data_IF_854117262500
#
_entry.id   IF_854117262500
#
_cell.length_a   1.000
_cell.length_b   1.000
_cell.length_c   1.000
_cell.angle_alpha   90.00
_cell.angle_beta   90.00
_cell.angle_gamma   90.00
#
_symmetry.space_group_name_H-M   'P 1'
#
loop_
_entity.id
_entity.type
_entity.pdbx_description
1 polymer ?
#
# COMPACT_ATOMS: atom_id res chain seq x y z
N UNK A 1 33.35 35.95 8.72
CA UNK A 1 32.60 35.58 7.36
C UNK A 1 32.69 33.78 7.44
N UNK A 2 32.08 32.92 8.28
CA UNK A 2 33.10 31.33 8.62
C UNK A 2 31.90 30.71 8.15
N UNK A 3 32.36 30.38 6.86
CA UNK A 3 30.88 28.92 6.03
C UNK A 3 31.14 27.90 7.01
N UNK A 4 30.03 27.15 7.39
CA UNK A 4 29.12 26.24 7.93
C UNK A 4 29.30 25.48 6.76
N UNK A 5 29.85 24.72 6.75
CA UNK A 5 29.90 23.06 6.09
C UNK A 5 28.61 22.09 6.88
N UNK A 6 27.97 22.34 6.93
CA UNK A 6 27.05 21.11 7.79
C UNK A 6 27.32 19.82 7.12
N UNK A 7 28.19 18.91 8.22
CA UNK A 7 28.23 17.36 7.71
C UNK A 7 26.92 16.71 7.13
N UNK A 8 27.56 16.41 6.20
CA UNK A 8 26.32 15.11 5.20
C UNK A 8 26.62 14.11 6.37
N UNK A 9 25.41 13.47 6.47
CA UNK A 9 25.34 12.31 7.47
C UNK A 9 26.27 10.93 7.46
N UNK A 10 26.97 10.88 8.75
CA UNK A 10 28.07 10.11 8.42
C UNK A 10 27.25 8.75 8.21
N UNK A 11 26.92 8.19 7.78
CA UNK A 11 27.19 6.42 7.39
C UNK A 11 29.19 6.42 8.09
N UNK A 12 28.96 5.68 9.01
CA UNK A 12 30.79 5.31 9.18
C UNK A 12 31.21 4.17 8.09
N UNK A 13 32.44 4.14 7.27
CA UNK A 13 32.53 3.73 6.03
C UNK A 13 34.15 2.29 6.84
N UNK A 14 33.81 2.30 7.80
CA UNK A 14 34.30 1.25 8.29
C UNK A 14 34.15 -0.13 8.66
N UNK A 15 34.18 -1.28 7.65
CA UNK A 15 34.34 -2.66 7.38
C UNK A 15 33.20 -4.23 7.93
N UNK A 16 32.80 -4.11 7.12
CA UNK A 16 32.25 -6.04 7.40
C UNK A 16 31.61 -6.20 6.39
N UNK A 17 32.65 -7.90 5.67
CA UNK A 17 32.75 -8.39 4.70
C UNK A 17 31.14 -8.68 3.42
N UNK A 18 31.77 -9.71 2.66
CA UNK A 18 30.74 -10.33 1.79
C UNK A 18 29.30 -10.27 1.96
N UNK A 19 29.24 -10.69 3.64
CA UNK A 19 27.97 -11.33 4.15
C UNK A 19 27.36 -9.89 4.37
N UNK A 20 27.74 -8.92 4.89
CA UNK A 20 26.47 -7.55 4.78
C UNK A 20 25.86 -7.06 3.42
N UNK A 21 26.97 -7.25 2.60
CA UNK A 21 26.18 -7.16 0.89
C UNK A 21 25.32 -8.00 0.54
N UNK A 22 25.49 -9.44 1.17
CA UNK A 22 24.65 -10.24 0.77
C UNK A 22 23.15 -10.15 1.62
N UNK A 23 23.36 -10.04 2.83
CA UNK A 23 21.84 -9.61 3.72
C UNK A 23 21.17 -8.11 2.98
N UNK A 24 22.04 -6.93 2.43
CA UNK A 24 21.68 -6.08 1.94
C UNK A 24 20.51 -6.20 0.92
N UNK A 25 21.48 -7.07 -0.06
CA UNK A 25 20.68 -7.80 -1.18
C UNK A 25 19.42 -8.58 -0.95
N UNK A 26 19.50 -9.36 -0.06
CA UNK A 26 18.45 -10.29 0.38
C UNK A 26 17.24 -9.65 0.83
N UNK A 27 17.59 -8.09 1.82
CA UNK A 27 16.65 -7.69 1.83
C UNK A 27 15.83 -6.65 0.97
N UNK A 28 16.58 -5.99 0.23
CA UNK A 28 16.35 -5.66 -0.99
C UNK A 28 15.14 -6.26 -1.44
N UNK A 29 15.49 -7.40 -2.09
CA UNK A 29 14.63 -8.95 -3.04
C UNK A 29 13.45 -8.66 -1.87
N UNK A 30 13.66 -8.87 -0.77
CA UNK A 30 12.34 -9.16 0.58
C UNK A 30 11.13 -7.58 -0.06
N UNK A 31 11.92 -6.36 0.35
CA UNK A 31 10.99 -5.44 0.18
C UNK A 31 10.64 -5.41 -1.25
N UNK A 32 10.82 -5.91 -1.94
CA UNK A 32 10.63 -6.54 -3.77
C UNK A 32 9.11 -6.94 -3.74
N UNK A 33 9.66 -7.72 -3.02
CA UNK A 33 8.35 -9.04 -2.80
C UNK A 33 7.20 -8.72 -2.08
N UNK A 34 7.51 -7.67 -0.91
CA UNK A 34 6.78 -7.21 -0.20
C UNK A 34 5.90 -6.10 -0.81
N UNK A 35 6.68 -5.03 -1.56
CA UNK A 35 5.69 -4.42 -2.14
C UNK A 35 4.96 -4.53 -3.37
N UNK A 36 5.47 -5.94 -3.81
CA UNK A 36 4.32 -6.41 -4.47
C UNK A 36 2.83 -6.99 -4.20
N UNK A 37 3.09 -7.21 -2.73
CA UNK A 37 1.79 -7.67 -2.39
C UNK A 37 0.92 -6.89 -1.42
N UNK A 38 1.75 -5.86 -1.15
CA UNK A 38 0.78 -4.54 -0.81
C UNK A 38 -0.15 -3.94 -2.16
N UNK A 39 0.88 -3.88 -3.22
CA UNK A 39 0.48 -3.58 -4.56
C UNK A 39 -1.54 -4.49 -5.15
N UNK A 40 -1.06 -5.92 -4.50
CA UNK A 40 -1.97 -6.54 -4.91
C UNK A 40 -3.25 -6.29 -3.68
N UNK A 41 -3.05 -6.18 -2.60
CA UNK A 41 -4.05 -5.89 -1.72
C UNK A 41 -4.39 -4.35 -2.25
N UNK A 42 -3.65 -3.29 -2.33
CA UNK A 42 -4.33 -2.51 -3.21
C UNK A 42 -5.14 -2.15 -4.47
N UNK A 43 -4.95 -3.27 -5.21
CA UNK A 43 -5.82 -3.55 -6.51
C UNK A 43 -6.95 -3.98 -6.36
N UNK A 44 -6.89 -5.28 -5.25
CA UNK A 44 -8.02 -5.82 -4.32
C UNK A 44 -9.19 -5.01 -4.03
N UNK A 45 -8.47 -4.07 -3.07
CA UNK A 45 -9.31 -3.11 -2.04
C UNK A 45 -10.22 -1.95 -3.22
N UNK A 46 -9.13 -1.31 -4.64
CA UNK A 46 -10.13 -1.12 -5.28
C UNK A 46 -11.33 -1.45 -6.48
N UNK A 47 -11.09 -2.84 -6.38
CA UNK A 47 -11.83 -3.70 -6.81
C UNK A 47 -13.12 -4.10 -6.01
N UNK A 48 -12.91 -4.21 -4.75
CA UNK A 48 -14.56 -3.84 -3.61
C UNK A 48 -14.40 -2.77 -4.22
N UNK A 49 -14.29 -1.65 -4.30
CA UNK A 49 -14.67 -0.58 -3.80
C UNK A 49 -15.43 -0.24 -5.45
N UNK A 50 -14.91 -0.81 -6.62
CA UNK A 50 -15.08 0.07 -7.98
C UNK A 50 -16.73 -0.06 -7.69
N UNK A 51 -17.45 -0.62 -7.47
CA UNK A 51 -19.21 -0.09 -7.44
C UNK A 51 -19.58 1.04 -7.05
N UNK A 52 -18.79 1.55 -6.33
CA UNK A 52 -19.09 2.86 -5.37
C UNK A 52 -17.32 3.63 -5.61
N UNK A 53 -17.43 4.37 -7.07
CA UNK A 53 -16.58 5.07 -7.50
C UNK A 53 -15.87 6.30 -6.19
N UNK A 54 -16.63 6.75 -5.74
CA UNK A 54 -16.86 8.17 -4.80
C UNK A 54 -15.66 7.57 -3.79
N UNK A 55 -16.24 6.02 -2.89
CA UNK A 55 -15.76 5.66 -1.95
C UNK A 55 -14.49 5.23 -2.33
N UNK A 56 -14.10 4.06 -3.62
CA UNK A 56 -12.97 3.74 -4.09
C UNK A 56 -11.81 4.91 -3.99
N UNK A 57 -12.33 6.40 -5.17
CA UNK A 57 -11.45 7.50 -4.96
C UNK A 57 -11.00 8.53 -3.91
N UNK A 58 -12.02 8.31 -2.83
CA UNK A 58 -11.38 8.80 -1.57
C UNK A 58 -10.66 7.64 -0.63
N UNK A 59 -11.10 6.12 -0.78
CA UNK A 59 -9.84 5.45 -0.18
C UNK A 59 -8.61 5.77 -0.94
N UNK A 60 -8.04 5.66 -2.23
CA UNK A 60 -7.01 5.82 -2.96
C UNK A 60 -6.27 7.01 -2.27
N UNK A 61 -7.45 8.23 -2.28
CA UNK A 61 -6.45 9.76 -1.88
C UNK A 61 -6.41 9.96 -0.32
N UNK A 62 -7.24 8.96 0.17
CA UNK A 62 -6.53 8.91 1.91
C UNK A 62 -5.99 8.26 2.14
N UNK A 63 -5.56 7.08 1.70
CA UNK A 63 -4.24 6.24 1.79
C UNK A 63 -2.94 6.91 1.39
N UNK A 64 -3.13 7.50 0.18
CA UNK A 64 -1.91 8.40 -0.58
C UNK A 64 -1.82 10.06 0.43
N UNK A 65 -2.92 10.36 1.18
CA UNK A 65 -2.74 11.15 1.71
C UNK A 65 -1.96 11.14 3.10
N UNK A 66 -2.43 10.50 4.10
CA UNK A 66 -2.55 9.81 5.42
C UNK A 66 -1.30 9.45 6.10
N UNK A 67 -0.66 8.60 5.29
CA UNK A 67 0.67 7.96 5.35
C UNK A 67 1.57 9.39 5.90
N UNK A 68 0.98 10.41 6.03
CA UNK A 68 2.11 11.64 6.30
C UNK A 68 3.88 11.50 5.80
N UNK A 69 4.06 10.64 4.39
CA UNK A 69 5.19 10.34 3.97
C UNK A 69 6.08 11.24 2.88
N UNK A 70 7.23 11.40 2.59
CA UNK A 70 7.55 11.99 1.83
C UNK A 70 6.61 11.25 0.42
N UNK A 71 5.90 12.38 -0.34
CA UNK A 71 5.29 11.61 -1.55
C UNK A 71 6.30 11.93 -2.60
N UNK A 72 7.72 12.16 -2.54
CA UNK A 72 8.71 11.79 -3.78
C UNK A 72 9.65 10.73 -3.01
N UNK A 73 8.96 10.28 -2.21
CA UNK A 73 9.79 8.96 -1.69
C UNK A 73 9.48 7.55 -2.55
N UNK A 74 9.90 6.63 -3.05
CA UNK A 74 10.23 5.51 -4.07
C UNK A 74 8.33 4.66 -3.93
N UNK A 75 8.60 4.27 -2.83
CA UNK A 75 7.94 3.81 -2.16
C UNK A 75 6.23 3.82 -2.78
N UNK A 76 6.15 5.23 -2.50
CA UNK A 76 4.91 5.85 -2.70
C UNK A 76 4.22 6.52 -3.87
N UNK A 77 5.43 6.92 -4.75
CA UNK A 77 5.40 6.48 -6.32
C UNK A 77 5.17 5.61 -6.88
N UNK A 78 5.67 4.35 -6.54
CA UNK A 78 5.10 3.23 -7.27
C UNK A 78 3.58 3.07 -6.96
N UNK A 79 3.34 3.17 -5.68
CA UNK A 79 1.79 2.55 -5.41
C UNK A 79 1.04 3.84 -6.10
N UNK A 80 1.35 5.11 -5.89
CA UNK A 80 0.39 5.88 -7.44
C UNK A 80 0.19 5.41 -8.60
N UNK A 81 1.35 4.63 -9.06
CA UNK A 81 1.30 4.34 -10.34
C UNK A 81 0.46 3.25 -10.54
N UNK A 82 0.29 2.01 -9.42
CA UNK A 82 -0.14 1.30 -9.48
C UNK A 82 -1.82 1.80 -9.35
N UNK A 83 -1.95 2.03 -8.41
CA UNK A 83 -3.05 2.70 -8.54
C UNK A 83 -3.90 3.47 -9.97
N UNK A 84 -2.95 4.44 -10.41
CA UNK A 84 -3.69 4.68 -11.65
C UNK A 84 -3.87 3.96 -12.69
N UNK A 85 -2.96 2.68 -12.96
CA UNK A 85 -2.66 1.92 -13.72
C UNK A 85 -4.32 0.99 -13.65
N UNK A 86 -4.22 0.45 -11.72
CA UNK A 86 -5.57 -0.21 -11.88
C UNK A 86 -7.11 0.26 -12.30
N UNK A 87 -6.96 1.69 -12.09
CA UNK A 87 -8.38 2.37 -12.20
C UNK A 87 -8.28 2.80 -13.93
N UNK A 88 -7.01 3.15 -14.68
CA UNK A 88 -6.93 3.21 -16.01
C UNK A 88 -7.79 1.85 -16.59
N UNK A 89 -7.47 1.03 -16.69
CA UNK A 89 -6.85 -0.32 -17.19
C UNK A 89 -8.39 -1.17 -16.93
N UNK A 90 -8.95 -1.19 -15.29
CA UNK A 90 -9.82 -1.81 -14.80
C UNK A 90 -10.99 -1.55 -14.54
N UNK A 91 -10.97 -0.32 -13.90
CA UNK A 91 -11.97 0.01 -13.45
C UNK A 91 -13.12 1.59 -14.07
N UNK A 92 -12.18 2.04 -15.03
CA UNK A 92 -12.37 3.13 -15.68
C UNK A 92 -13.72 2.71 -16.63
N UNK A 93 -14.82 3.23 -16.50
CA UNK A 93 -16.10 2.69 -17.34
C UNK A 93 -15.83 3.45 -19.15
N UNK A 94 -16.02 2.42 -19.92
CA UNK A 94 -16.13 2.43 -21.39
C UNK A 94 -17.47 3.95 -21.59
N UNK A 95 -18.51 3.67 -20.43
CA UNK A 95 -19.53 4.92 -20.31
C UNK A 95 -20.19 5.04 -19.23
N UNK A 96 -20.11 6.36 -19.24
CA UNK A 96 -20.31 7.26 -17.97
C UNK A 96 -21.14 7.51 -17.14
N UNK A 97 -22.44 6.57 -17.06
CA UNK A 97 -23.81 6.68 -16.24
C UNK A 97 -23.04 6.95 -14.73
N UNK A 98 -23.23 7.91 -14.34
CA UNK A 98 -23.04 8.24 -12.59
C UNK A 98 -24.54 7.93 -12.42
N UNK A 99 -24.30 6.44 -11.16
CA UNK A 99 -25.65 6.72 -10.70
C UNK A 99 -25.04 6.98 -9.07
N UNK A 100 -25.94 8.26 -8.26
CA UNK A 100 -25.56 8.81 -7.07
C UNK A 100 -26.44 7.70 -6.13
N UNK A 101 -25.48 7.65 -5.09
CA UNK A 101 -26.38 6.66 -3.75
C UNK A 101 -25.27 6.92 -3.06
N UNK A 102 -25.59 7.37 -1.91
CA UNK A 102 -25.36 7.24 -0.26
C UNK A 102 -24.24 6.58 0.20
N UNK A 103 -24.59 7.01 1.44
CA UNK A 103 -23.55 6.08 2.47
C UNK A 103 -23.61 4.30 1.59
N UNK A 104 -22.47 3.76 0.84
CA UNK A 104 -22.32 2.55 0.34
C UNK A 104 -21.98 1.38 1.51
N UNK A 105 -22.66 0.19 1.55
CA UNK A 105 -22.07 -0.95 2.14
C UNK A 105 -20.63 -0.60 2.02
N UNK A 106 -20.07 -0.47 0.77
CA UNK A 106 -18.86 -0.46 0.42
C UNK A 106 -17.96 0.38 1.64
N UNK A 107 -18.31 1.56 1.48
CA UNK A 107 -17.85 3.01 2.43
C UNK A 107 -17.56 2.27 3.59
N UNK A 108 -18.62 1.53 4.47
CA UNK A 108 -18.40 1.00 5.48
C UNK A 108 -17.37 0.31 5.84
N UNK A 109 -17.38 -1.29 4.37
CA UNK A 109 -16.24 -2.07 4.59
C UNK A 109 -14.86 -1.17 4.64
N UNK A 110 -14.71 0.26 3.76
CA UNK A 110 -13.41 1.10 4.01
C UNK A 110 -13.16 1.18 4.98
N UNK A 111 -14.06 1.20 5.80
CA UNK A 111 -13.67 1.40 7.34
C UNK A 111 -12.74 0.77 8.23
N UNK A 112 -12.75 -0.54 7.61
CA UNK A 112 -12.15 -1.76 8.68
C UNK A 112 -10.77 -2.23 7.78
N UNK A 113 -10.29 -1.81 6.76
CA UNK A 113 -8.99 -2.21 6.49
C UNK A 113 -7.72 -0.25 6.18
N UNK A 114 -8.86 0.47 6.44
CA UNK A 114 -7.83 1.84 5.82
C UNK A 114 -7.03 2.12 6.88
N UNK A 115 -6.82 1.69 8.24
CA UNK A 115 -5.74 2.29 9.16
C UNK A 115 -4.32 1.09 8.52
N UNK A 116 -5.23 -0.74 8.47
CA UNK A 116 -4.35 -1.51 7.67
C UNK A 116 -3.32 -1.46 6.75
N UNK A 117 -4.02 -0.75 5.61
CA UNK A 117 -3.19 0.21 4.80
C UNK A 117 -2.29 1.62 5.11
N UNK A 118 -2.52 1.98 5.69
CA UNK A 118 -1.73 3.39 6.29
C UNK A 118 -0.77 2.74 7.20
N UNK A 119 -0.59 1.85 7.48
CA UNK A 119 0.51 1.19 8.41
C UNK A 119 1.43 0.66 7.52
N UNK A 120 1.12 0.07 6.69
CA UNK A 120 1.40 -1.13 5.85
C UNK A 120 2.30 -0.22 4.70
N UNK A 121 1.43 0.83 4.19
CA UNK A 121 2.64 1.82 3.12
C UNK A 121 3.61 2.44 4.16
N UNK A 122 3.14 2.64 5.55
CA UNK A 122 4.65 3.04 5.84
C UNK A 122 5.73 2.54 6.58
N UNK A 123 5.00 1.30 6.85
CA UNK A 123 6.01 -0.07 7.20
C UNK A 123 7.29 -0.09 5.75
N UNK A 124 6.72 -0.38 4.62
CA UNK A 124 7.33 -0.42 3.30
C UNK A 124 8.21 0.71 3.19
N UNK A 125 7.89 2.06 3.36
CA UNK A 125 8.27 3.06 3.02
C UNK A 125 9.33 3.07 3.69
N UNK A 126 9.55 2.93 4.98
CA UNK A 126 10.38 3.03 6.22
C UNK A 126 11.62 1.94 5.44
N UNK A 127 11.22 0.79 5.33
CA UNK A 127 11.53 -0.17 4.54
C UNK A 127 12.95 0.39 3.23
N UNK A 128 12.07 0.64 2.80
CA UNK A 128 12.84 1.20 1.13
C UNK A 128 13.93 2.77 1.35
N UNK A 129 13.51 3.14 2.41
CA UNK A 129 14.16 4.68 2.54
C UNK A 129 15.51 4.07 3.42
N UNK A 130 15.63 3.15 4.26
CA UNK A 130 16.68 2.60 5.00
C UNK A 130 17.69 2.04 4.13
N UNK A 131 16.90 0.94 3.05
CA UNK A 131 17.52 0.17 2.32
C UNK A 131 17.93 1.24 0.74
N UNK A 132 17.84 2.21 0.65
CA UNK A 132 18.14 2.96 -0.23
C UNK A 132 19.66 3.68 0.47
N UNK A 133 19.58 3.97 1.65
CA UNK A 133 20.30 4.91 2.07
C UNK A 133 21.84 3.78 2.10
N UNK A 134 21.47 2.29 1.88
CA UNK A 134 22.59 1.81 2.08
C UNK A 134 22.82 0.75 3.68
N UNK A 135 21.89 1.11 4.35
CA UNK A 135 21.16 0.84 5.80
C UNK A 135 20.90 -0.66 6.05
N UNK A 136 20.98 -1.54 6.80
CA UNK A 136 20.65 -2.69 6.62
C UNK A 136 18.96 -2.23 7.73
N UNK A 137 17.48 -3.44 7.36
CA UNK A 137 16.64 -2.74 8.16
C UNK A 137 16.82 -3.96 9.36
N UNK A 138 16.36 -3.34 10.49
CA UNK A 138 16.61 -4.52 12.04
C UNK A 138 15.28 -5.25 11.21
N UNK A 139 15.43 -6.43 12.13
CA UNK A 139 14.86 -8.25 11.23
C UNK A 139 13.63 -7.47 12.13
N UNK A 140 12.83 -7.08 13.45
CA UNK A 140 12.08 -6.83 14.06
C UNK A 140 11.25 -5.67 13.40
N UNK A 141 11.41 -5.16 12.66
CA UNK A 141 10.77 -4.27 11.79
C UNK A 141 10.08 -4.61 10.56
N UNK A 142 11.38 -5.56 10.10
CA UNK A 142 10.21 -6.45 8.74
C UNK A 142 9.80 -7.47 9.33
N UNK A 143 9.52 -8.11 10.14
CA UNK A 143 8.71 -8.86 11.21
C UNK A 143 7.53 -8.05 11.07
N UNK A 144 7.60 -6.65 12.04
CA UNK A 144 6.53 -6.15 11.92
C UNK A 144 5.64 -5.58 10.58
N UNK A 145 6.26 -5.44 9.78
CA UNK A 145 5.53 -5.36 8.38
C UNK A 145 5.17 -6.10 7.70
N UNK A 146 5.34 -7.40 8.08
CA UNK A 146 5.01 -8.65 7.02
C UNK A 146 3.96 -9.28 7.81
N UNK A 147 3.69 -8.94 9.52
CA UNK A 147 2.22 -9.09 10.43
C UNK A 147 1.51 -8.00 9.85
N UNK A 148 1.33 -6.78 9.88
CA UNK A 148 0.73 -5.69 9.09
C UNK A 148 -0.17 -6.05 7.73
N UNK A 149 1.12 -6.62 7.14
CA UNK A 149 0.93 -7.35 5.23
C UNK A 149 -0.45 -8.42 5.66
N UNK A 150 0.19 -9.46 6.11
CA UNK A 150 -0.54 -10.00 6.89
C UNK A 150 -2.11 -9.79 7.37
N UNK A 151 -2.20 -9.73 8.20
CA UNK A 151 -3.48 -9.18 8.68
C UNK A 151 -4.22 -8.49 7.68
N UNK A 152 -3.72 -7.57 6.57
CA UNK A 152 -4.25 -6.46 5.84
C UNK A 152 -4.92 -7.58 4.79
N UNK A 153 -4.36 -8.80 4.65
CA UNK A 153 -5.13 -9.82 3.72
C UNK A 153 -5.70 -10.20 3.95
N UNK A 154 -5.73 -10.55 5.43
CA UNK A 154 -6.96 -11.52 6.06
C UNK A 154 -8.08 -10.70 5.98
N UNK A 155 -7.61 -9.24 6.40
CA UNK A 155 -9.26 -8.45 6.28
C UNK A 155 -9.91 -8.36 5.25
N UNK A 156 -8.89 -8.12 3.74
CA UNK A 156 -9.66 -8.31 2.60
C UNK A 156 -10.31 -9.74 1.92
N UNK A 157 -9.65 -10.71 2.66
CA UNK A 157 -10.45 -11.81 1.76
C UNK A 157 -11.72 -11.96 2.60
N UNK A 158 -12.05 -11.65 3.89
CA UNK A 158 -13.04 -11.88 4.91
C UNK A 158 -13.66 -10.60 4.09
N UNK A 159 -13.84 -9.42 3.52
CA UNK A 159 -14.57 -8.43 2.98
C UNK A 159 -15.05 -8.87 1.77
N UNK A 160 -13.66 -9.49 0.96
CA UNK A 160 -13.95 -10.28 -0.06
C UNK A 160 -15.28 -11.21 -0.43
N UNK A 161 -15.64 -11.71 0.31
CA UNK A 161 -16.20 -13.52 0.34
C UNK A 161 -17.98 -12.76 1.18
N UNK A 162 -17.67 -11.13 1.91
CA UNK A 162 -18.90 -10.78 1.70
C UNK A 162 -19.41 -9.55 0.95
N UNK A 163 -18.82 -9.15 0.05
CA UNK A 163 -19.10 -8.69 -0.74
C UNK A 163 -19.57 -9.14 -1.92
N UNK A 164 -18.86 -10.69 -2.50
CA UNK A 164 -19.40 -11.58 -3.16
C UNK A 164 -20.86 -11.92 -2.96
N UNK A 165 -21.09 -12.44 -1.76
CA UNK A 165 -22.16 -13.39 -1.26
C UNK A 165 -23.33 -12.40 -1.48
N UNK A 166 -23.16 -10.44 -0.72
CA UNK A 166 -24.01 -9.63 -0.93
C UNK A 166 -24.65 -9.76 -2.59
N UNK A 167 -23.30 -9.51 -3.56
CA UNK A 167 -23.59 -9.70 -5.10
C UNK A 167 -24.54 -10.95 -5.46
N UNK A 168 -24.40 -11.54 -5.05
CA UNK A 168 -25.03 -13.13 -5.36
C UNK A 168 -26.45 -13.00 -4.55
N UNK A 169 -26.33 -12.40 -3.36
CA UNK A 169 -28.58 -12.42 -2.97
C UNK A 169 -28.71 -11.34 -3.29
N UNK A 170 -28.27 -9.84 -4.05
CA UNK A 170 -28.72 -9.11 -4.58
C UNK A 170 -29.38 -9.32 -6.34
N UNK A 171 -28.88 -10.67 -6.64
CA UNK A 171 -29.17 -11.47 -8.27
C UNK A 171 -30.39 -12.28 -7.61
N UNK A 172 -30.85 -12.59 -6.74
CA UNK A 172 -31.78 -13.42 -6.23
C UNK A 172 -32.56 -12.77 -6.12
N UNK A 173 -32.82 -12.16 -5.46
CA UNK A 173 -33.80 -10.93 -5.19
C UNK A 173 -34.59 -10.39 -6.43
N UNK A 174 -34.58 -10.70 -7.68
CA UNK A 174 -34.45 -9.98 -8.89
C UNK A 174 -35.95 -10.59 -9.76
N UNK A 175 -36.10 -11.92 -9.33
CA UNK A 175 -36.70 -12.99 -10.45
C UNK A 175 -38.11 -12.48 -9.81
#
# INVERSE_FOLDING_TARGET
MSDRVIPQSRCSPFTNGTADVTKEKDQKEEAVRLGVELSLCMAEAMFILSDDRRSMTYFCFFTLFKTKMDRRGPAVRRLYRVIQHVYTTYIKPKNLVYIDGGESTQSKLMGTFRQDFVSAIRGLAHTVSTLEIGCLVKPSVLEQYNQELKKLEENLGSVKDVSQFQRQMGLLGKQ
#
